data_IF_488698440943
#
_entry.id   IF_488698440943
#
_cell.length_a   1.000
_cell.length_b   1.000
_cell.length_c   1.000
_cell.angle_alpha   90.00
_cell.angle_beta   90.00
_cell.angle_gamma   90.00
#
_symmetry.space_group_name_H-M   'P 1'
#
loop_
_entity.id
_entity.type
_entity.pdbx_description
1 polymer ?
#
# COMPACT_ATOMS: atom_id res chain seq x y z
N UNK A 1 -5.04 5.09 18.92
CA UNK A 1 -5.62 3.82 17.94
C UNK A 1 -4.11 3.33 17.21
N UNK A 2 -3.85 4.05 16.14
CA UNK A 2 -2.41 4.04 16.12
C UNK A 2 -1.18 3.09 16.50
N UNK A 3 -1.16 3.60 17.83
CA UNK A 3 0.09 3.18 18.71
C UNK A 3 -0.20 2.03 19.15
N UNK A 4 -1.53 1.75 19.37
CA UNK A 4 -2.65 0.18 19.95
C UNK A 4 -2.23 -0.87 18.96
N UNK A 5 -2.59 -0.31 17.91
CA UNK A 5 -2.16 -1.31 16.52
C UNK A 5 -0.39 -1.29 16.40
N UNK A 6 0.32 -0.43 16.59
CA UNK A 6 1.51 -0.80 16.88
C UNK A 6 2.23 -1.16 17.71
N UNK A 7 1.58 -1.37 19.14
CA UNK A 7 1.98 -1.84 19.93
C UNK A 7 1.62 -3.29 19.66
N UNK A 8 0.85 -4.24 19.33
CA UNK A 8 -0.24 -5.43 18.73
C UNK A 8 0.70 -5.90 18.09
N UNK A 9 1.48 -5.08 16.88
CA UNK A 9 2.84 -5.54 16.28
C UNK A 9 3.83 -5.60 16.93
N UNK A 10 4.08 -5.32 17.73
CA UNK A 10 5.66 -5.40 18.08
C UNK A 10 6.41 -4.16 17.62
N UNK A 11 5.87 -2.92 17.16
CA UNK A 11 6.60 -1.71 16.96
C UNK A 11 6.12 -1.83 15.49
N UNK A 12 6.68 -0.71 14.88
CA UNK A 12 6.83 -0.14 13.39
C UNK A 12 7.00 -0.91 12.25
N UNK A 13 8.32 -1.74 13.00
CA UNK A 13 8.30 -2.53 11.70
C UNK A 13 7.79 -3.80 11.86
N UNK A 14 7.42 -4.25 12.57
CA UNK A 14 5.90 -5.24 12.77
C UNK A 14 5.28 -5.49 12.02
N UNK A 15 4.83 -3.63 11.93
CA UNK A 15 3.36 -3.42 11.53
C UNK A 15 3.40 -3.50 10.19
N UNK A 16 5.24 -2.42 9.91
CA UNK A 16 5.03 -2.44 8.28
C UNK A 16 5.23 -4.10 7.54
N UNK A 17 5.72 -5.04 8.50
CA UNK A 17 6.18 -6.41 7.68
C UNK A 17 4.69 -7.00 7.84
N UNK A 18 3.64 -7.03 8.75
CA UNK A 18 2.41 -6.88 8.56
C UNK A 18 1.75 -6.42 6.91
N UNK A 19 1.94 -5.04 6.98
CA UNK A 19 1.35 -4.69 5.50
C UNK A 19 2.06 -5.28 4.64
N UNK A 20 3.24 -5.32 4.48
CA UNK A 20 4.03 -5.95 3.02
C UNK A 20 3.81 -7.65 2.59
N UNK A 21 3.34 -7.98 4.21
CA UNK A 21 2.99 -9.61 3.97
C UNK A 21 1.39 -9.84 3.61
N UNK A 22 0.89 -9.01 3.89
CA UNK A 22 -0.78 -8.64 3.26
C UNK A 22 -0.32 -8.27 2.10
N UNK A 23 -0.08 -7.39 1.11
CA UNK A 23 -0.04 -6.99 -0.25
C UNK A 23 0.80 -7.79 -0.95
N UNK A 24 1.79 -8.73 -0.16
CA UNK A 24 2.33 -9.87 -1.24
C UNK A 24 1.65 -10.81 -1.59
N UNK A 25 0.62 -11.32 -0.81
CA UNK A 25 -0.45 -12.22 -1.17
C UNK A 25 -1.38 -11.33 -2.10
N UNK A 26 -1.55 -10.41 -2.01
CA UNK A 26 -2.18 -10.05 -3.31
C UNK A 26 -1.47 -9.42 -4.80
N UNK A 27 -0.53 -9.63 -4.53
CA UNK A 27 0.48 -9.61 -5.95
C UNK A 27 0.45 -11.14 -6.10
N UNK A 28 0.86 -12.22 -5.01
CA UNK A 28 0.70 -13.94 -5.65
C UNK A 28 -0.49 -13.96 -5.83
N UNK A 29 -1.48 -13.43 -6.02
CA UNK A 29 -3.18 -13.85 -6.02
C UNK A 29 -3.06 -13.43 -7.49
N UNK A 30 -2.63 -12.18 -8.04
CA UNK A 30 -2.29 -11.70 -9.15
C UNK A 30 -1.56 -12.41 -10.02
N UNK A 31 -0.13 -13.28 -10.04
CA UNK A 31 0.41 -14.26 -10.86
C UNK A 31 -0.10 -15.13 -10.88
N UNK A 32 -1.00 -15.78 -10.22
CA UNK A 32 -1.95 -16.94 -9.90
C UNK A 32 -3.08 -16.91 -10.87
N UNK A 33 -3.32 -15.54 -11.08
CA UNK A 33 -4.83 -15.49 -11.94
C UNK A 33 -4.06 -15.68 -13.67
N UNK A 34 -3.07 -15.33 -13.81
CA UNK A 34 -1.99 -15.39 -14.93
C UNK A 34 -3.16 -14.28 -16.05
N UNK A 35 -3.47 -14.69 -17.30
CA UNK A 35 -3.98 -14.02 -18.16
C UNK A 35 -5.09 -12.81 -17.68
N UNK A 36 -5.61 -13.65 -16.91
CA UNK A 36 -7.01 -12.84 -16.10
C UNK A 36 -6.42 -11.04 -15.64
N UNK A 37 -5.10 -11.58 -14.77
CA UNK A 37 -4.74 -10.19 -14.00
C UNK A 37 -4.80 -9.22 -15.09
N UNK A 38 -5.01 -9.42 -16.74
CA UNK A 38 -4.55 -8.18 -17.53
C UNK A 38 -5.79 -7.66 -17.93
N UNK A 39 -6.88 -7.80 -17.28
CA UNK A 39 -8.95 -7.05 -17.53
C UNK A 39 -8.78 -5.99 -16.98
N UNK A 40 -8.97 -4.44 -18.15
CA UNK A 40 -9.07 -3.95 -17.61
C UNK A 40 -10.10 -3.19 -15.93
N UNK A 41 -9.59 -2.32 -15.62
CA UNK A 41 -10.29 -1.75 -14.04
C UNK A 41 -10.00 -0.20 -14.74
N UNK A 42 -11.42 0.30 -14.24
CA UNK A 42 -11.38 2.15 -14.33
C UNK A 42 -10.12 2.11 -12.80
N UNK A 43 -9.66 2.83 -13.23
CA UNK A 43 -8.83 3.65 -11.87
C UNK A 43 -8.17 4.88 -12.37
N UNK A 44 -8.32 5.38 -10.84
CA UNK A 44 -8.23 6.58 -10.62
C UNK A 44 -7.13 6.74 -9.50
N UNK A 45 -5.98 7.03 -9.59
CA UNK A 45 -4.97 7.22 -8.52
C UNK A 45 -4.20 8.45 -8.54
N UNK A 46 -4.38 9.33 -7.12
CA UNK A 46 -3.13 10.69 -7.36
C UNK A 46 -2.43 10.24 -6.17
N UNK A 47 -1.25 10.26 -6.01
CA UNK A 47 -0.53 10.63 -5.39
C UNK A 47 0.69 11.58 -5.05
N UNK A 48 0.33 12.64 -4.54
CA UNK A 48 1.19 13.56 -4.23
C UNK A 48 1.59 13.95 -5.87
N UNK A 49 3.42 14.67 -6.57
CA UNK A 49 3.70 14.30 -7.30
C UNK A 49 3.80 12.99 -8.32
N UNK A 50 3.94 12.04 -7.58
CA UNK A 50 4.54 11.14 -8.03
C UNK A 50 3.79 9.95 -8.68
N UNK A 51 2.42 10.19 -8.57
CA UNK A 51 1.32 9.28 -9.74
C UNK A 51 0.35 10.24 -9.65
N UNK A 52 -0.09 10.16 -11.04
CA UNK A 52 -1.45 10.75 -11.46
C UNK A 52 -1.61 9.71 -12.42
N UNK A 53 -2.86 8.91 -12.30
CA UNK A 53 -3.88 7.63 -13.34
C UNK A 53 -4.99 8.15 -12.85
N UNK A 54 -5.62 8.12 -14.70
CA UNK A 54 -6.99 8.43 -14.46
C UNK A 54 -7.50 7.71 -15.93
N UNK A 55 -6.99 6.13 -16.05
CA UNK A 55 -7.50 5.46 -17.07
C UNK A 55 -7.49 3.84 -16.74
N UNK A 56 -7.75 3.62 -17.54
CA UNK A 56 -8.24 1.96 -17.48
C UNK A 56 -6.91 1.15 -16.99
N UNK A 57 -6.63 0.76 -16.11
CA UNK A 57 -5.24 -0.43 -15.94
C UNK A 57 -5.71 -1.56 -15.96
N UNK A 58 -4.15 -2.36 -16.57
CA UNK A 58 -4.60 -4.30 -15.69
C UNK A 58 -4.72 -4.01 -14.52
N UNK A 59 -5.89 -5.07 -13.96
CA UNK A 59 -5.93 -5.07 -12.68
C UNK A 59 -4.77 -5.63 -12.14
N UNK A 60 -3.84 -6.37 -12.34
CA UNK A 60 -2.42 -6.41 -11.89
C UNK A 60 -1.67 -5.20 -11.55
N UNK A 61 -1.63 -4.81 -12.46
CA UNK A 61 -0.99 -3.61 -12.33
C UNK A 61 -1.50 -2.53 -11.56
N UNK A 62 -2.90 -2.49 -11.28
CA UNK A 62 -3.20 -1.75 -10.23
C UNK A 62 -2.82 -2.35 -8.73
N UNK A 63 -2.48 -3.97 -8.88
CA UNK A 63 -2.20 -4.15 -7.55
C UNK A 63 -0.53 -3.54 -7.14
N UNK A 64 0.23 -4.32 -7.92
CA UNK A 64 1.06 -3.52 -8.48
C UNK A 64 1.83 -1.79 -7.86
N UNK A 65 0.87 -1.02 -8.04
CA UNK A 65 1.32 0.51 -8.14
C UNK A 65 0.70 0.17 -6.47
N UNK A 66 -0.16 -0.32 -5.72
CA UNK A 66 -0.15 -0.56 -4.45
C UNK A 66 1.05 -0.69 -3.51
N UNK A 67 1.75 -2.09 -3.79
CA UNK A 67 2.84 -2.57 -2.98
C UNK A 67 3.95 -1.42 -3.67
N UNK A 68 4.13 -0.92 -4.51
CA UNK A 68 5.33 -0.17 -5.11
C UNK A 68 5.39 1.41 -4.91
N UNK A 69 4.34 1.90 -4.92
CA UNK A 69 4.51 2.97 -4.53
C UNK A 69 3.49 3.61 -3.72
N UNK A 70 2.37 3.15 -3.21
CA UNK A 70 1.54 3.49 -1.54
C UNK A 70 1.73 3.24 -0.97
N UNK A 71 2.36 1.90 -0.26
CA UNK A 71 2.47 1.04 0.58
C UNK A 71 3.91 2.09 1.39
N UNK A 72 5.26 1.79 0.62
CA UNK A 72 6.25 3.03 0.76
C UNK A 72 5.68 4.27 1.90
N UNK A 73 4.91 4.69 0.83
CA UNK A 73 4.19 6.19 1.17
C UNK A 73 3.60 6.25 2.60
N UNK A 74 2.72 5.50 2.63
CA UNK A 74 1.76 5.44 3.63
C UNK A 74 2.86 4.57 5.10
N UNK A 75 3.62 4.16 4.86
CA UNK A 75 4.84 3.22 5.70
C UNK A 75 5.60 4.85 5.94
N UNK A 76 5.64 6.06 5.43
CA UNK A 76 6.88 6.93 5.49
C UNK A 76 5.65 7.64 6.19
N UNK A 77 4.44 8.26 6.10
CA UNK A 77 3.59 8.86 6.72
C UNK A 77 3.21 8.18 7.50
N UNK A 78 3.21 7.17 8.38
CA UNK A 78 2.79 6.94 9.61
C UNK A 78 3.71 6.98 10.36
N UNK A 79 5.65 7.17 9.53
CA UNK A 79 6.24 7.13 10.82
C UNK A 79 6.86 8.54 10.88
N UNK A 80 6.35 9.26 9.72
CA UNK A 80 5.88 11.04 10.42
C UNK A 80 4.89 11.17 11.34
N UNK A 81 4.28 10.36 11.22
CA UNK A 81 2.90 10.76 12.23
C UNK A 81 3.38 10.45 13.38
N UNK A 82 4.22 9.08 14.00
CA UNK A 82 4.59 9.04 15.51
C UNK A 82 5.79 9.62 15.39
N UNK A 83 6.66 10.43 14.48
CA UNK A 83 7.57 11.90 15.05
C UNK A 83 7.12 12.91 15.53
N UNK A 84 5.68 13.62 14.90
CA UNK A 84 5.28 14.52 15.57
C UNK A 84 4.51 14.37 17.00
N UNK A 85 5.58 14.79 17.94
CA UNK A 85 4.35 15.04 19.08
C UNK A 85 3.39 15.45 19.07
N UNK A 86 2.28 15.33 19.38
CA UNK A 86 1.33 15.88 19.40
C UNK A 86 1.32 17.32 19.49
N UNK A 87 0.72 17.85 18.23
CA UNK A 87 0.62 19.03 18.77
C UNK A 87 -0.68 19.66 19.37
N UNK A 88 -0.24 19.97 20.47
CA UNK A 88 -0.58 19.91 21.89
C UNK A 88 -2.28 20.85 21.86
#
# INVERSE_FOLDING_TARGET
QLDALVSECGGLDGLAALFRATSQKLCALAERLGPAAETPVETVLREGFDLDVDDSLPWGRALDLHIRVHLPLHLTQLRALRRQPHLA
#
